data_IF_345812930293
#
_entry.id   IF_345812930293
#
_cell.length_a   1.000
_cell.length_b   1.000
_cell.length_c   1.000
_cell.angle_alpha   90.00
_cell.angle_beta   90.00
_cell.angle_gamma   90.00
#
_symmetry.space_group_name_H-M   'P 1'
#
loop_
_entity.id
_entity.type
_entity.pdbx_description
1 polymer ?
#
# COMPACT_ATOMS: atom_id res chain seq x y z
N UNK A 1 15.56 17.42 -21.62
CA UNK A 1 15.68 16.17 -22.34
C UNK A 1 14.66 16.23 -23.41
N UNK A 2 14.48 16.08 -25.00
CA UNK A 2 13.43 15.61 -25.42
C UNK A 2 12.94 14.36 -24.83
N UNK A 3 11.08 14.44 -25.06
CA UNK A 3 10.88 12.90 -24.54
C UNK A 3 10.10 12.35 -25.72
N UNK A 4 10.02 11.31 -26.21
CA UNK A 4 8.83 11.51 -27.81
C UNK A 4 7.88 10.32 -26.60
N UNK A 5 6.86 11.04 -26.90
CA UNK A 5 5.37 10.20 -26.88
C UNK A 5 5.07 9.68 -27.89
N UNK A 6 4.55 8.53 -27.48
CA UNK A 6 3.61 7.32 -28.27
C UNK A 6 2.77 8.18 -28.76
N UNK A 7 1.80 7.90 -30.16
CA UNK A 7 0.28 8.56 -30.69
C UNK A 7 -1.01 8.19 -29.70
N UNK A 8 -0.89 7.19 -29.41
CA UNK A 8 -1.72 7.13 -27.83
C UNK A 8 -1.41 7.93 -26.57
N UNK A 9 -0.01 8.02 -26.15
CA UNK A 9 -0.25 8.96 -25.11
C UNK A 9 -0.12 10.37 -25.44
N UNK A 10 0.07 10.96 -26.74
CA UNK A 10 0.03 12.06 -27.45
C UNK A 10 -1.64 12.39 -27.06
N UNK A 11 -2.36 11.75 -27.85
CA UNK A 11 -3.94 11.66 -28.07
C UNK A 11 -4.61 11.74 -26.24
N UNK A 12 -4.24 11.39 -25.50
CA UNK A 12 -4.38 11.29 -24.11
C UNK A 12 -3.84 12.87 -23.52
N UNK A 13 -2.73 12.98 -23.58
CA UNK A 13 -2.37 14.50 -22.91
C UNK A 13 -3.12 15.66 -23.64
N UNK A 14 -3.18 15.49 -24.98
CA UNK A 14 -3.81 16.80 -25.87
C UNK A 14 -5.82 16.55 -25.35
N UNK A 15 -5.98 15.27 -24.99
CA UNK A 15 -7.56 15.31 -24.96
C UNK A 15 -7.84 16.17 -23.47
N UNK A 16 -6.86 15.47 -22.32
CA UNK A 16 -6.83 16.13 -20.78
C UNK A 16 -6.37 17.76 -20.44
N UNK A 17 -5.72 18.11 -21.82
CA UNK A 17 -5.31 20.07 -22.05
C UNK A 17 -6.12 20.19 -22.36
N UNK A 18 -6.87 20.08 -23.61
CA UNK A 18 -8.01 20.26 -24.44
C UNK A 18 -9.48 20.61 -23.35
N UNK A 19 -9.51 19.37 -22.30
CA UNK A 19 -10.50 19.77 -21.48
C UNK A 19 -10.42 20.70 -20.32
N UNK A 20 -9.34 21.58 -20.30
CA UNK A 20 -8.70 22.34 -19.21
C UNK A 20 -8.38 21.44 -17.64
N UNK A 21 -7.97 20.49 -17.97
CA UNK A 21 -7.97 19.56 -16.69
C UNK A 21 -6.25 20.01 -16.47
N UNK A 22 -5.34 20.02 -17.00
CA UNK A 22 -4.44 20.49 -17.52
C UNK A 22 -3.85 21.75 -18.19
N UNK A 23 -2.62 23.00 -17.44
CA UNK A 23 -2.27 24.24 -18.39
C UNK A 23 -1.78 23.74 -19.62
N UNK A 24 -0.62 22.34 -19.07
CA UNK A 24 0.13 22.36 -20.55
C UNK A 24 0.19 20.67 -20.65
N UNK A 25 0.93 20.19 -21.20
CA UNK A 25 1.59 18.89 -21.52
C UNK A 25 2.63 18.54 -20.68
N UNK A 26 3.37 19.44 -20.23
CA UNK A 26 4.58 19.46 -18.80
C UNK A 26 3.97 19.47 -17.92
N UNK A 27 3.12 20.20 -17.56
CA UNK A 27 2.04 20.45 -16.32
C UNK A 27 1.59 18.97 -15.87
N UNK A 28 0.94 18.01 -17.04
CA UNK A 28 0.58 16.72 -17.13
C UNK A 28 1.62 15.92 -16.69
N UNK A 29 2.71 16.43 -17.47
CA UNK A 29 3.76 15.07 -17.56
C UNK A 29 4.22 15.01 -15.81
N UNK A 30 4.50 16.10 -15.27
CA UNK A 30 4.96 16.58 -13.95
C UNK A 30 3.91 15.80 -13.12
N UNK A 31 2.89 16.06 -13.25
CA UNK A 31 1.88 15.05 -12.20
C UNK A 31 1.87 13.72 -12.30
N UNK A 32 2.08 13.57 -13.53
CA UNK A 32 2.10 12.33 -13.72
C UNK A 32 3.03 11.34 -12.81
N UNK A 33 4.38 12.02 -13.18
CA UNK A 33 5.52 11.59 -12.12
C UNK A 33 5.19 11.69 -10.88
N UNK A 34 4.36 12.89 -10.39
CA UNK A 34 4.87 12.78 -8.78
C UNK A 34 3.57 11.58 -8.33
N UNK A 35 2.57 11.72 -9.30
CA UNK A 35 1.40 10.38 -8.88
C UNK A 35 2.50 8.93 -8.83
N UNK A 36 3.54 8.76 -9.89
CA UNK A 36 4.50 7.25 -10.17
C UNK A 36 5.25 7.47 -8.60
N UNK A 37 5.82 8.44 -8.21
CA UNK A 37 6.61 8.56 -6.85
C UNK A 37 5.85 8.30 -5.78
N UNK A 38 4.51 8.44 -5.32
CA UNK A 38 3.80 8.44 -4.54
C UNK A 38 3.29 7.06 -4.73
N UNK A 39 3.06 6.25 -5.47
CA UNK A 39 2.91 4.90 -5.69
C UNK A 39 3.74 3.75 -5.60
N UNK A 40 4.59 4.62 -5.79
CA UNK A 40 6.46 3.66 -5.53
C UNK A 40 6.79 3.44 -4.11
N UNK A 41 6.12 4.79 -3.39
CA UNK A 41 6.85 4.77 -2.32
C UNK A 41 5.88 4.15 -1.09
N UNK A 42 4.26 4.32 -1.78
CA UNK A 42 3.34 3.26 -1.24
C UNK A 42 3.15 1.75 -1.54
N UNK A 43 3.43 1.45 -2.37
CA UNK A 43 4.15 -0.39 -2.84
C UNK A 43 5.45 -0.47 -1.80
N UNK A 44 6.12 0.66 -1.45
CA UNK A 44 7.46 0.09 -0.74
C UNK A 44 7.44 -0.38 0.54
N UNK A 45 6.13 0.48 1.36
CA UNK A 45 6.14 0.47 2.20
C UNK A 45 5.27 -1.22 2.39
N UNK A 46 4.43 -1.48 1.65
CA UNK A 46 3.54 -2.51 1.63
C UNK A 46 4.60 -3.56 1.63
N UNK A 47 5.44 -3.40 0.61
CA UNK A 47 6.32 -4.61 0.68
C UNK A 47 6.89 -4.99 2.15
N UNK A 48 7.48 -3.41 2.54
CA UNK A 48 8.67 -3.59 3.74
C UNK A 48 7.82 -4.61 5.07
N UNK A 49 6.41 -3.89 4.79
CA UNK A 49 5.01 -4.58 6.32
C UNK A 49 5.35 -5.63 6.02
N UNK A 50 4.53 -5.91 4.59
CA UNK A 50 4.56 -7.71 4.41
C UNK A 50 5.80 -8.62 4.84
N UNK A 51 6.97 -8.26 4.41
CA UNK A 51 8.25 -8.53 4.78
C UNK A 51 8.30 -8.83 6.31
N UNK A 52 8.19 -7.81 7.19
CA UNK A 52 8.41 -7.38 8.32
C UNK A 52 7.22 -8.57 9.22
N UNK A 53 6.19 -8.12 8.58
CA UNK A 53 4.83 -8.87 9.90
C UNK A 53 4.49 -10.13 9.09
N UNK A 54 4.44 -10.85 7.70
CA UNK A 54 3.71 -11.43 7.45
C UNK A 54 4.64 -12.74 6.73
N UNK A 55 5.98 -12.51 6.04
CA UNK A 55 7.07 -13.77 5.73
C UNK A 55 7.12 -14.65 7.23
N UNK A 56 7.44 -13.89 8.10
CA UNK A 56 8.12 -14.58 9.58
C UNK A 56 7.20 -15.73 9.75
N UNK A 57 5.46 -15.27 10.00
CA UNK A 57 4.28 -16.16 10.29
C UNK A 57 4.49 -16.91 9.17
N UNK A 58 4.56 -16.92 7.76
CA UNK A 58 4.35 -17.33 6.87
C UNK A 58 5.83 -18.62 6.95
N UNK A 59 7.15 -18.27 7.05
CA UNK A 59 7.89 -19.37 7.37
C UNK A 59 7.88 -20.17 8.59
N UNK A 60 7.04 -19.69 9.31
CA UNK A 60 7.00 -20.57 11.08
C UNK A 60 6.09 -21.79 10.17
N UNK A 61 5.02 -21.42 9.51
CA UNK A 61 4.03 -21.93 9.18
C UNK A 61 4.69 -23.26 7.70
N UNK A 62 5.47 -22.96 7.14
CA UNK A 62 6.04 -23.87 6.10
C UNK A 62 6.73 -24.40 6.80
N UNK A 63 7.56 -24.51 8.14
CA UNK A 63 8.28 -25.11 9.00
C UNK A 63 7.46 -26.17 9.70
N UNK A 64 6.23 -26.11 9.94
CA UNK A 64 5.43 -26.48 10.74
C UNK A 64 5.11 -25.94 12.34
N UNK A 65 6.01 -24.97 12.46
CA UNK A 65 5.77 -24.23 13.58
C UNK A 65 4.14 -23.49 14.33
N UNK A 66 3.26 -23.75 12.86
CA UNK A 66 2.05 -23.15 12.88
C UNK A 66 1.15 -23.64 14.50
N UNK A 67 1.24 -22.72 15.09
CA UNK A 67 -0.21 -23.11 16.32
C UNK A 67 -1.27 -23.26 15.25
N UNK A 68 -2.31 -24.21 16.14
CA UNK A 68 -3.77 -24.28 16.19
C UNK A 68 -4.45 -23.24 17.00
N UNK A 69 -5.15 -22.51 16.16
CA UNK A 69 -5.96 -21.19 16.54
C UNK A 69 -7.03 -21.46 17.58
N UNK A 70 -6.38 -21.33 18.72
CA UNK A 70 -7.83 -21.23 19.99
C UNK A 70 -8.10 -20.05 20.32
N UNK A 71 -9.56 -20.01 19.68
CA UNK A 71 -10.20 -18.77 20.11
C UNK A 71 -10.85 -18.31 21.51
N UNK A 72 -10.75 -19.63 22.22
CA UNK A 72 -10.90 -19.48 23.84
C UNK A 72 -10.12 -18.96 24.40
N UNK A 73 -8.73 -19.54 24.10
CA UNK A 73 -7.93 -19.10 25.22
C UNK A 73 -7.49 -17.65 24.40
N UNK A 74 -7.43 -17.09 23.43
CA UNK A 74 -7.43 -15.77 23.12
C UNK A 74 -8.02 -14.91 23.58
N UNK A 75 -9.53 -14.91 23.46
CA UNK A 75 -10.34 -13.83 24.46
C UNK A 75 -10.22 -14.34 25.89
N UNK A 76 -10.27 -15.34 26.48
CA UNK A 76 -9.68 -15.50 27.42
C UNK A 76 -8.15 -14.55 28.62
N UNK A 77 -7.29 -14.14 27.46
CA UNK A 77 -6.44 -13.41 27.85
C UNK A 77 -6.32 -12.15 27.82
N UNK A 78 -6.92 -11.82 26.24
CA UNK A 78 -7.42 -10.57 25.88
C UNK A 78 -7.99 -10.14 27.24
N UNK A 79 -9.05 -10.60 27.29
CA UNK A 79 -10.38 -10.33 28.93
C UNK A 79 -9.45 -9.33 29.74
N UNK A 80 -8.10 -10.76 30.35
CA UNK A 80 -7.93 -10.52 31.77
C UNK A 80 -6.83 -9.55 31.56
N UNK A 81 -6.06 -9.13 30.14
CA UNK A 81 -5.43 -7.91 30.06
C UNK A 81 -6.17 -6.79 30.16
N UNK A 82 -7.43 -6.76 29.60
CA UNK A 82 -7.92 -5.45 29.58
C UNK A 82 -9.02 -5.00 30.84
N UNK A 83 -8.76 -6.08 31.51
CA UNK A 83 -9.63 -6.00 33.22
C UNK A 83 -8.51 -5.66 34.02
N UNK A 84 -6.98 -5.77 33.78
CA UNK A 84 -5.91 -5.65 34.51
C UNK A 84 -5.61 -4.10 33.84
N UNK A 85 -6.03 -3.66 32.89
CA UNK A 85 -5.38 -2.34 32.32
C UNK A 85 -7.07 -1.50 32.92
N UNK A 86 -7.98 -1.31 33.51
CA UNK A 86 -9.15 -0.99 33.73
C UNK A 86 -9.86 -0.19 33.41
N UNK A 87 -10.19 -0.76 31.70
CA UNK A 87 -10.75 -0.63 30.36
C UNK A 87 -12.06 -0.97 30.83
N UNK A 88 -13.03 0.30 30.65
CA UNK A 88 -14.38 0.00 31.10
C UNK A 88 -15.11 -1.40 29.32
N UNK A 89 -15.75 -2.25 29.97
CA UNK A 89 -16.04 -3.03 28.90
C UNK A 89 -17.45 -2.59 28.90
#
# INVERSE_FOLDING_TARGET
MPIELTAEQQAIVESRVKAGLYASPAAMIDKALLVLEENEHRRALQRAFFEREIKPSLDEFDRGEGKPLDMDRICRELNAEWDAAGIPK
#
